data_IF_684243310673
#
_entry.id   IF_684243310673
#
_cell.length_a   1.000
_cell.length_b   1.000
_cell.length_c   1.000
_cell.angle_alpha   90.00
_cell.angle_beta   90.00
_cell.angle_gamma   90.00
#
_symmetry.space_group_name_H-M   'P 1'
#
loop_
_entity.id
_entity.type
_entity.pdbx_description
1 polymer ?
#
# COMPACT_ATOMS: atom_id res chain seq x y z
N UNK A 1 15.65 -16.43 19.91
CA UNK A 1 14.70 -17.33 19.43
C UNK A 1 13.62 -15.98 19.76
N UNK A 2 12.80 -16.07 18.79
CA UNK A 2 12.02 -15.34 19.31
C UNK A 2 10.63 -15.91 20.07
N UNK A 3 10.37 -14.70 21.28
CA UNK A 3 9.07 -15.59 21.96
C UNK A 3 8.00 -14.86 21.62
N UNK A 4 6.98 -15.74 20.52
CA UNK A 4 5.86 -15.80 19.95
C UNK A 4 4.63 -15.87 21.64
N UNK A 5 4.86 -14.28 22.12
CA UNK A 5 3.87 -14.02 23.07
C UNK A 5 2.33 -15.09 22.71
N UNK A 6 1.62 -15.91 23.02
CA UNK A 6 0.41 -16.05 23.33
C UNK A 6 -0.23 -15.49 22.41
N UNK A 7 -1.04 -15.70 20.91
CA UNK A 7 -2.12 -14.92 20.76
C UNK A 7 -2.89 -15.43 21.38
N UNK A 8 -3.91 -14.38 22.16
CA UNK A 8 -5.09 -14.40 23.27
C UNK A 8 -6.06 -13.79 22.17
N UNK A 9 -6.86 -15.04 21.84
CA UNK A 9 -7.96 -14.73 21.20
C UNK A 9 -9.02 -14.19 21.76
N UNK A 10 -9.29 -13.15 21.12
CA UNK A 10 -10.33 -12.00 21.20
C UNK A 10 -12.17 -12.53 21.56
N UNK A 11 -12.17 -12.65 22.73
CA UNK A 11 -13.96 -13.40 22.72
C UNK A 11 -14.69 -12.34 22.52
N UNK A 12 -15.19 -12.41 21.50
CA UNK A 12 -16.17 -11.28 20.98
C UNK A 12 -17.39 -11.18 21.99
N UNK A 13 -17.85 -12.54 22.76
CA UNK A 13 -18.47 -12.73 23.68
C UNK A 13 -18.86 -11.76 24.62
N UNK A 14 -17.86 -10.98 25.73
CA UNK A 14 -17.18 -10.79 26.74
C UNK A 14 -16.59 -9.54 26.24
N UNK A 15 -17.05 -8.84 25.27
CA UNK A 15 -16.53 -7.51 24.76
C UNK A 15 -17.59 -6.70 25.38
N UNK A 16 -16.72 -5.37 26.14
CA UNK A 16 -17.50 -4.31 26.92
C UNK A 16 -18.04 -3.29 25.87
N UNK A 17 -19.23 -2.75 25.63
CA UNK A 17 -19.25 -1.65 24.66
C UNK A 17 -18.14 -0.99 24.62
N UNK A 18 -17.76 -0.62 25.35
CA UNK A 18 -16.54 0.46 25.22
C UNK A 18 -15.43 0.09 24.68
N UNK A 19 -15.21 -1.28 24.73
CA UNK A 19 -14.10 -2.25 24.21
C UNK A 19 -14.88 -2.27 22.21
N UNK A 20 -15.37 -2.48 22.50
CA UNK A 20 -16.46 -2.36 21.12
C UNK A 20 -16.48 -1.28 20.31
N UNK A 21 -16.23 0.01 20.75
CA UNK A 21 -16.30 1.01 20.13
C UNK A 21 -14.96 1.43 20.07
N UNK A 22 -13.66 1.09 20.69
CA UNK A 22 -12.41 0.96 20.81
C UNK A 22 -12.14 0.23 19.16
N UNK A 23 -12.39 -1.07 19.08
CA UNK A 23 -12.51 -2.18 17.78
C UNK A 23 -13.02 -1.40 17.03
N UNK A 24 -14.13 -1.27 17.03
CA UNK A 24 -15.00 -0.55 15.31
C UNK A 24 -14.25 0.65 15.19
N UNK A 25 -13.04 1.82 15.98
CA UNK A 25 -12.64 2.81 15.53
C UNK A 25 -11.55 2.47 14.96
N UNK A 26 -10.68 1.20 15.47
CA UNK A 26 -9.36 1.13 14.94
C UNK A 26 -9.53 0.31 13.86
N UNK A 27 -10.54 -0.64 13.11
CA UNK A 27 -10.84 -1.12 12.20
C UNK A 27 -11.20 -0.24 11.24
N UNK A 28 -11.84 1.26 11.41
CA UNK A 28 -11.89 1.88 10.40
C UNK A 28 -11.11 2.82 9.93
N UNK A 29 -9.98 3.60 10.87
CA UNK A 29 -8.84 3.89 10.41
C UNK A 29 -8.06 2.95 9.75
N UNK A 30 -7.88 1.26 10.39
CA UNK A 30 -7.55 0.74 9.54
C UNK A 30 -7.88 0.88 8.05
N UNK A 31 -8.92 0.98 7.67
CA UNK A 31 -9.79 0.47 6.36
C UNK A 31 -9.24 1.61 5.65
N UNK A 32 -9.17 2.95 6.35
CA UNK A 32 -8.61 4.23 5.73
C UNK A 32 -6.93 3.84 5.32
N UNK A 33 -6.19 3.73 5.89
CA UNK A 33 -5.04 3.32 5.96
C UNK A 33 -4.75 2.20 4.74
N UNK A 34 -5.04 1.32 4.29
CA UNK A 34 -5.08 0.43 3.55
C UNK A 34 -5.95 0.66 2.17
N UNK A 35 -6.01 2.04 2.12
CA UNK A 35 -7.03 2.24 0.64
C UNK A 35 -5.57 1.79 -0.50
N UNK A 36 -6.10 0.99 -1.65
CA UNK A 36 -5.60 0.98 -2.94
C UNK A 36 -4.50 2.25 -3.47
N UNK A 37 -6.12 3.36 -3.41
CA UNK A 37 -5.09 4.84 -4.17
C UNK A 37 -4.46 5.63 -2.97
N UNK A 38 -2.72 5.80 -3.21
CA UNK A 38 -2.17 6.42 -2.55
C UNK A 38 -2.79 8.07 -1.77
N UNK A 39 -3.40 8.50 -2.67
CA UNK A 39 -4.34 9.39 -2.73
C UNK A 39 -5.50 9.49 -1.38
N UNK A 40 -5.95 8.33 -1.18
CA UNK A 40 -7.43 8.25 -0.34
C UNK A 40 -7.08 7.60 0.74
N UNK A 41 -5.41 7.65 0.88
CA UNK A 41 -4.86 7.47 2.06
C UNK A 41 -5.08 8.71 3.42
N UNK A 42 -5.58 8.46 4.46
CA UNK A 42 -5.13 10.01 5.29
C UNK A 42 -3.25 10.19 5.84
N UNK A 43 -3.35 11.05 5.78
CA UNK A 43 -2.19 12.02 6.63
C UNK A 43 -2.19 11.19 7.20
N UNK A 44 -0.75 11.19 8.27
CA UNK A 44 -0.53 10.35 9.69
C UNK A 44 -0.98 11.12 10.41
N UNK A 45 -1.15 13.20 10.60
CA UNK A 45 -1.80 13.62 11.23
C UNK A 45 -3.46 13.42 11.55
N UNK A 46 -3.71 13.11 10.54
CA UNK A 46 -5.63 12.99 10.17
C UNK A 46 -5.70 11.83 10.95
N UNK A 47 -4.63 10.43 11.00
CA UNK A 47 -4.83 9.59 11.61
C UNK A 47 -5.23 9.47 12.84
N UNK A 48 -3.66 10.48 13.45
CA UNK A 48 -4.07 10.45 14.96
C UNK A 48 -5.18 11.42 15.44
N UNK A 49 -5.51 12.35 14.79
CA UNK A 49 -7.05 13.16 15.22
C UNK A 49 -7.99 11.87 15.04
N UNK A 50 -8.19 11.44 14.46
CA UNK A 50 -9.12 9.84 14.10
C UNK A 50 -8.81 9.03 15.51
N UNK A 51 -7.93 8.66 15.42
CA UNK A 51 -7.71 7.97 16.85
C UNK A 51 -8.19 8.71 18.22
N UNK A 52 -7.73 9.62 18.25
CA UNK A 52 -7.93 10.61 19.63
C UNK A 52 -9.51 11.36 19.22
N UNK A 53 -9.99 11.32 18.42
CA UNK A 53 -11.71 11.70 18.35
C UNK A 53 -12.37 10.74 18.77
N UNK A 54 -14.20 10.67 18.43
CA UNK A 54 -14.99 9.75 18.44
C UNK A 54 -15.05 9.78 17.67
N UNK A 55 -15.49 8.26 17.25
CA UNK A 55 -15.65 7.09 16.30
C UNK A 55 -16.95 7.86 14.89
N UNK A 56 -18.20 8.59 15.56
CA UNK A 56 -19.12 9.61 14.60
C UNK A 56 -18.46 10.25 14.12
N UNK A 57 -17.14 10.95 14.27
CA UNK A 57 -16.37 12.11 13.55
C UNK A 57 -16.01 10.92 12.17
N UNK A 58 -15.70 9.59 12.29
CA UNK A 58 -14.89 8.78 11.05
C UNK A 58 -16.10 8.64 10.14
N UNK A 59 -15.95 8.71 8.69
CA UNK A 59 -16.87 8.87 7.87
C UNK A 59 -16.29 7.19 7.18
N UNK A 60 -17.18 6.44 6.57
CA UNK A 60 -17.07 5.48 5.96
C UNK A 60 -16.00 5.82 4.82
N UNK A 61 -14.85 4.57 4.78
CA UNK A 61 -14.12 4.71 3.80
C UNK A 61 -14.50 4.77 2.39
N UNK A 62 -14.05 4.90 1.32
CA UNK A 62 -14.14 4.36 0.01
C UNK A 62 -14.21 2.97 -0.25
N UNK A 63 -14.98 2.95 -0.92
CA UNK A 63 -15.06 1.63 -2.05
C UNK A 63 -13.80 1.29 -2.70
N UNK A 64 -13.18 -0.07 -1.98
CA UNK A 64 -12.41 -0.33 -3.22
C UNK A 64 -12.37 -0.44 -4.40
N UNK A 65 -11.69 0.65 -5.27
CA UNK A 65 -12.19 0.80 -6.36
C UNK A 65 -11.30 -0.40 -7.41
N UNK A 66 -11.60 -1.46 -8.53
CA UNK A 66 -10.74 -1.90 -8.65
C UNK A 66 -10.06 -1.16 -10.18
N UNK A 67 -9.06 -0.51 -10.04
CA UNK A 67 -8.51 -0.28 -11.16
C UNK A 67 -8.19 -0.92 -12.28
N UNK A 68 -8.73 -0.48 -13.40
CA UNK A 68 -7.62 -0.87 -14.73
C UNK A 68 -6.86 0.01 -14.56
N UNK A 69 -5.23 -0.76 -14.45
CA UNK A 69 -4.18 -0.42 -14.72
C UNK A 69 -3.94 0.42 -15.87
N UNK A 70 -3.52 1.66 -15.29
CA UNK A 70 -3.37 2.91 -15.90
C UNK A 70 -3.00 2.95 -17.45
N UNK A 71 -4.03 3.13 -17.99
CA UNK A 71 -3.92 2.93 -20.07
C UNK A 71 -2.71 4.11 -20.16
N UNK A 72 -1.37 3.82 -20.02
CA UNK A 72 -0.83 4.57 -20.52
C UNK A 72 -0.72 5.53 -21.50
N UNK A 73 -1.50 6.32 -21.44
CA UNK A 73 -1.87 7.67 -22.23
C UNK A 73 -0.65 8.25 -22.88
N UNK A 74 0.18 7.39 -24.23
CA UNK A 74 1.06 7.93 -24.82
C UNK A 74 0.56 9.21 -25.32
N UNK A 75 0.97 10.31 -24.32
CA UNK A 75 1.28 11.78 -24.47
C UNK A 75 1.23 12.27 -26.34
N UNK A 76 0.60 12.46 -26.94
CA UNK A 76 0.77 12.55 -28.24
C UNK A 76 1.70 14.00 -28.09
N UNK A 77 3.03 13.57 -28.83
CA UNK A 77 3.58 15.07 -29.04
C UNK A 77 4.59 14.09 -30.39
N UNK A 78 3.86 14.68 -31.43
CA UNK A 78 4.86 14.62 -32.60
C UNK A 78 5.96 15.40 -32.62
N UNK A 79 6.78 14.46 -32.50
CA UNK A 79 8.19 14.93 -33.39
C UNK A 79 8.67 13.68 -33.63
N UNK A 80 8.52 13.41 -35.37
CA UNK A 80 9.65 12.90 -35.75
C UNK A 80 10.94 13.37 -35.87
N UNK A 81 11.83 11.74 -35.22
CA UNK A 81 13.07 11.86 -35.98
C UNK A 81 13.51 10.34 -35.65
N UNK A 82 13.75 9.71 -36.24
CA UNK A 82 13.69 8.12 -36.80
C UNK A 82 15.48 7.34 -35.83
N UNK A 83 15.26 6.14 -35.35
CA UNK A 83 15.98 5.23 -35.31
C UNK A 83 15.45 4.04 -34.87
N UNK A 84 15.72 3.02 -36.39
CA UNK A 84 15.15 2.07 -36.26
C UNK A 84 16.11 0.36 -35.28
N UNK A 85 15.84 0.19 -34.72
CA UNK A 85 15.75 -1.26 -34.54
C UNK A 85 15.06 -2.25 -33.60
N UNK A 86 14.29 -3.11 -34.40
CA UNK A 86 13.52 -4.48 -33.68
C UNK A 86 14.37 -5.23 -32.78
N UNK A 87 13.83 -5.57 -31.74
CA UNK A 87 13.36 -6.88 -31.34
C UNK A 87 12.51 -6.97 -30.21
N UNK A 88 11.91 -8.03 -29.91
CA UNK A 88 10.90 -8.16 -28.99
C UNK A 88 11.65 -9.30 -28.12
N UNK A 89 12.45 -9.17 -26.93
CA UNK A 89 12.59 -10.13 -25.77
C UNK A 89 11.60 -10.81 -25.38
N UNK A 90 11.36 -12.37 -25.79
CA UNK A 90 10.32 -13.08 -25.00
C UNK A 90 10.75 -13.28 -23.64
N UNK A 91 9.82 -13.38 -22.15
CA UNK A 91 10.51 -13.74 -20.51
C UNK A 91 11.09 -15.52 -20.17
N UNK A 92 11.59 -15.97 -21.29
CA UNK A 92 12.18 -17.22 -21.46
C UNK A 92 13.25 -17.51 -20.80
N UNK A 93 14.17 -16.37 -20.71
CA UNK A 93 15.56 -16.90 -19.80
C UNK A 93 16.55 -15.34 -19.51
N UNK A 94 16.05 -16.17 -17.90
CA UNK A 94 16.92 -15.19 -16.78
C UNK A 94 17.26 -16.18 -15.66
N UNK A 95 18.20 -17.40 -15.75
CA UNK A 95 18.75 -17.23 -14.73
C UNK A 95 19.94 -16.81 -14.48
N UNK A 96 19.72 -16.68 -13.18
CA UNK A 96 20.99 -16.43 -12.75
C UNK A 96 22.40 -15.17 -13.35
N UNK A 97 22.48 -14.14 -12.05
CA UNK A 97 23.31 -13.77 -11.81
C UNK A 97 23.51 -12.84 -10.76
N UNK A 98 23.66 -13.51 -9.43
CA UNK A 98 24.35 -11.67 -8.52
C UNK A 98 25.28 -11.20 -8.73
N UNK A 99 25.80 -10.18 -8.99
CA UNK A 99 26.38 -9.47 -9.21
C UNK A 99 26.48 -7.91 -8.43
N UNK A 100 27.34 -7.26 -7.06
CA UNK A 100 26.60 -6.21 -6.74
C UNK A 100 27.50 -5.07 -7.16
N UNK A 101 27.47 -3.87 -7.16
CA UNK A 101 28.39 -2.64 -7.73
C UNK A 101 28.62 -1.91 -6.63
N UNK A 102 29.93 -2.37 -6.21
CA UNK A 102 30.84 -2.15 -4.57
C UNK A 102 32.10 -2.36 -5.05
N UNK A 103 33.27 -2.00 -5.21
CA UNK A 103 34.41 -1.71 -5.31
C UNK A 103 35.08 -2.13 -6.67
N UNK A 104 35.80 -1.05 -7.14
CA UNK A 104 37.23 -0.37 -6.79
C UNK A 104 37.33 0.86 -6.92
N UNK A 105 37.34 2.27 -7.06
CA UNK A 105 38.23 3.35 -7.42
C UNK A 105 38.94 3.48 -6.34
N UNK A 106 40.24 2.90 -6.57
CA UNK A 106 41.44 3.46 -5.10
C UNK A 106 42.91 3.17 -6.42
N UNK A 107 43.06 4.25 -5.99
CA UNK A 107 44.73 5.08 -6.89
C UNK A 107 45.43 4.42 -8.19
#
# INVERSE_FOLDING_TARGET
>A
MINLEKEEEIDMENISEEDMKIVKKMIMVALWCIQLKPNDRPSMSKVVEMLDGDIESIEMPPEPTMYPDETISRGETTNLDQTTSSDFISSSDLEENMSNPLLENTS
#
